data_IF_573765517398
#
_entry.id   IF_573765517398
#
_cell.length_a   1.000
_cell.length_b   1.000
_cell.length_c   1.000
_cell.angle_alpha   90.00
_cell.angle_beta   90.00
_cell.angle_gamma   90.00
#
_symmetry.space_group_name_H-M   'P 1'
#
loop_
_entity.id
_entity.type
_entity.pdbx_description
1 polymer ?
#
# COMPACT_ATOMS: atom_id res chain seq x y z
N UNK A 1 -22.77 9.42 9.25
CA UNK A 1 -20.91 9.85 9.08
C UNK A 1 -20.84 11.06 9.18
N UNK A 2 -19.88 11.86 9.39
CA UNK A 2 -19.70 13.67 8.85
C UNK A 2 -18.55 13.38 7.80
N UNK A 3 -18.08 14.27 7.20
CA UNK A 3 -17.45 13.89 6.01
C UNK A 3 -16.17 13.52 6.11
N UNK A 4 -15.18 13.86 6.97
CA UNK A 4 -13.76 13.77 7.54
C UNK A 4 -14.02 12.08 7.74
N UNK A 5 -14.83 12.05 8.19
CA UNK A 5 -15.16 9.95 8.56
C UNK A 5 -15.89 9.22 6.94
N UNK A 6 -16.36 10.16 6.81
CA UNK A 6 -16.77 9.16 4.73
C UNK A 6 -15.62 9.15 3.96
N UNK A 7 -14.55 10.11 4.21
CA UNK A 7 -13.40 10.27 3.58
C UNK A 7 -12.40 9.02 3.87
N UNK A 8 -12.08 8.96 5.33
CA UNK A 8 -11.56 7.95 5.96
C UNK A 8 -11.79 6.86 5.57
N UNK A 9 -12.84 5.89 5.89
CA UNK A 9 -13.89 5.29 4.93
C UNK A 9 -13.35 4.84 3.70
N UNK A 10 -13.57 5.77 2.67
CA UNK A 10 -12.78 5.71 1.29
C UNK A 10 -11.84 5.39 1.23
N UNK A 11 -10.53 6.50 1.58
CA UNK A 11 -9.00 5.86 1.62
C UNK A 11 -8.97 4.35 2.06
N UNK A 12 -9.15 4.20 3.12
CA UNK A 12 -9.52 2.71 3.81
C UNK A 12 -9.44 1.53 2.47
N UNK A 13 -10.99 1.58 1.89
CA UNK A 13 -11.01 0.96 1.02
C UNK A 13 -10.64 1.03 -0.33
N UNK A 14 -9.73 2.09 -0.87
CA UNK A 14 -9.08 2.56 -2.16
C UNK A 14 -8.00 1.42 -1.59
N UNK A 15 -6.82 1.92 -0.23
CA UNK A 15 -5.70 1.23 0.11
C UNK A 15 -5.75 -0.08 0.09
N UNK A 16 -6.93 -0.85 0.40
CA UNK A 16 -7.05 -3.00 0.65
C UNK A 16 -7.53 -2.91 -0.83
N UNK A 17 -8.09 -2.30 -1.61
CA UNK A 17 -8.75 -2.64 -3.17
C UNK A 17 -7.46 -2.78 -3.50
N UNK A 18 -6.92 -1.80 -3.58
CA UNK A 18 -5.33 -1.88 -4.67
C UNK A 18 -4.03 -2.71 -3.95
N UNK A 19 -4.06 -3.20 -2.38
CA UNK A 19 -3.59 -3.91 -2.20
C UNK A 19 -3.87 -5.66 -3.16
N UNK A 20 -5.32 -5.37 -2.48
CA UNK A 20 -5.69 -7.06 -3.12
C UNK A 20 -5.94 -7.34 -4.50
N UNK A 21 -5.22 -6.28 -5.52
CA UNK A 21 -5.51 -5.78 -6.75
C UNK A 21 -3.64 -6.25 -6.97
N UNK A 22 -2.93 -5.90 -6.29
CA UNK A 22 -1.11 -6.70 -6.09
C UNK A 22 -1.16 -7.57 -6.35
N UNK A 23 -2.31 -8.10 -5.28
CA UNK A 23 -1.91 -9.87 -5.00
C UNK A 23 -2.39 -11.10 -6.10
N UNK A 24 -3.25 -10.30 -6.96
CA UNK A 24 -3.45 -10.82 -8.25
C UNK A 24 -2.13 -11.32 -9.21
N UNK A 25 -1.28 -10.30 -8.83
CA UNK A 25 -0.04 -10.10 -9.70
C UNK A 25 1.35 -10.65 -9.30
N UNK A 26 1.38 -10.35 -7.49
CA UNK A 26 2.85 -10.61 -6.97
C UNK A 26 2.09 -10.77 -5.62
N UNK A 27 1.59 -12.01 -4.75
CA UNK A 27 1.57 -12.64 -3.49
C UNK A 27 2.24 -11.83 -2.31
N UNK A 28 3.69 -12.06 -3.00
CA UNK A 28 4.43 -11.76 -1.26
C UNK A 28 4.40 -10.01 -1.46
N UNK A 29 4.87 -9.10 -2.22
CA UNK A 29 4.59 -7.83 -2.13
C UNK A 29 3.22 -7.58 -1.37
N UNK A 30 2.42 -8.28 -1.95
CA UNK A 30 0.69 -7.42 -1.18
C UNK A 30 0.90 -8.09 0.32
N UNK A 31 1.39 -9.63 0.30
CA UNK A 31 1.38 -9.42 2.17
C UNK A 31 2.26 -8.29 2.67
N UNK A 32 3.69 -8.33 2.03
CA UNK A 32 4.64 -7.15 2.10
C UNK A 32 3.60 -5.78 2.60
N UNK A 33 2.85 -5.23 1.99
CA UNK A 33 1.66 -4.14 1.59
C UNK A 33 0.82 -4.06 2.62
N UNK A 34 0.56 -5.60 3.22
CA UNK A 34 -1.03 -5.73 3.98
C UNK A 34 -0.30 -5.43 5.96
N UNK A 35 1.09 -5.75 5.88
CA UNK A 35 1.75 -5.76 7.05
C UNK A 35 2.24 -4.63 7.80
N UNK A 36 2.76 -3.83 6.29
CA UNK A 36 3.41 -2.50 6.43
C UNK A 36 2.26 -1.27 6.60
N UNK A 37 1.02 -1.09 6.04
CA UNK A 37 0.33 -0.32 6.15
C UNK A 37 -1.13 -0.86 7.08
N UNK A 38 -0.68 0.66 7.87
CA UNK A 38 -2.14 0.54 8.91
C UNK A 38 -2.92 1.80 8.56
N UNK A 39 -4.76 1.24 8.07
CA UNK A 39 -5.23 2.07 8.03
C UNK A 39 -6.54 2.28 9.53
N UNK A 40 -6.28 3.41 9.47
CA UNK A 40 -7.07 3.50 11.39
C UNK A 40 -7.76 4.91 11.41
N UNK A 41 -7.57 5.40 12.17
CA UNK A 41 -8.18 7.54 12.37
C UNK A 41 -7.12 7.83 11.21
N UNK A 42 -5.65 7.55 11.39
CA UNK A 42 -4.92 8.20 10.31
C UNK A 42 -4.43 6.94 9.56
N UNK A 43 -4.11 6.68 8.34
CA UNK A 43 -3.00 6.03 7.90
C UNK A 43 -1.22 6.41 7.56
N UNK A 44 -0.61 5.07 8.09
CA UNK A 44 0.76 5.29 7.76
C UNK A 44 1.33 4.04 7.10
N UNK A 45 2.24 3.85 7.06
CA UNK A 45 3.06 2.81 6.18
C UNK A 45 4.55 2.85 7.37
N UNK A 46 4.68 1.71 7.34
CA UNK A 46 5.65 1.18 7.89
C UNK A 46 6.25 -0.06 7.59
N UNK A 47 7.63 0.26 6.64
CA UNK A 47 7.82 -1.42 6.21
C UNK A 47 8.71 -1.59 7.20
N UNK A 48 8.49 -3.20 7.13
CA UNK A 48 9.36 -3.66 8.09
C UNK A 48 11.03 -4.15 8.04
N UNK A 49 11.51 -4.47 8.99
CA UNK A 49 12.99 -4.59 8.47
C UNK A 49 13.00 -5.76 7.54
N UNK A 50 13.84 -5.41 6.86
CA UNK A 50 14.19 -6.52 5.44
C UNK A 50 12.90 -6.44 4.74
N UNK A 51 12.40 -5.14 3.94
CA UNK A 51 11.71 -5.03 3.10
C UNK A 51 12.66 -4.85 2.06
N UNK A 52 12.40 -5.60 0.51
CA UNK A 52 13.56 -5.45 0.19
C UNK A 52 13.81 -4.17 -0.80
N UNK A 53 14.86 -3.93 -0.86
CA UNK A 53 15.69 -2.65 -1.71
C UNK A 53 15.69 -3.28 -2.59
N UNK A 54 15.43 -2.77 -4.31
CA UNK A 54 14.79 -2.22 -5.14
C UNK A 54 16.36 -1.79 -5.73
N UNK A 55 16.78 -1.53 -6.60
CA UNK A 55 17.71 -0.37 -7.57
C UNK A 55 16.61 -0.67 -8.73
N UNK A 56 15.91 0.50 -9.33
CA UNK A 56 15.87 0.91 -10.55
C UNK A 56 16.49 1.57 -11.05
N UNK A 57 17.16 0.16 -12.56
CA UNK A 57 17.78 1.45 -13.56
C UNK A 57 17.09 1.54 -14.33
N UNK A 58 17.24 3.33 -14.47
CA UNK A 58 16.59 4.09 -15.52
C UNK A 58 17.34 3.58 -16.90
N UNK A 59 17.41 3.60 -17.81
CA UNK A 59 17.64 3.37 -19.07
C UNK A 59 17.50 4.82 -19.87
N UNK A 60 18.32 5.13 -20.11
CA UNK A 60 18.21 6.37 -21.00
C UNK A 60 17.17 5.88 -22.45
N UNK A 61 15.96 6.68 -22.26
CA UNK A 61 15.10 6.55 -23.57
C UNK A 61 15.78 7.46 -24.45
N UNK A 62 16.24 6.57 -25.62
CA UNK A 62 16.56 7.36 -26.80
C UNK A 62 15.23 8.41 -27.54
#
# INVERSE_FOLDING_TARGET
ASQAERARLNVTRAIRRTIARIATEDPRLAEGLDRAVSTGSFCSYRPLDGAESWTVRIGERS
#
